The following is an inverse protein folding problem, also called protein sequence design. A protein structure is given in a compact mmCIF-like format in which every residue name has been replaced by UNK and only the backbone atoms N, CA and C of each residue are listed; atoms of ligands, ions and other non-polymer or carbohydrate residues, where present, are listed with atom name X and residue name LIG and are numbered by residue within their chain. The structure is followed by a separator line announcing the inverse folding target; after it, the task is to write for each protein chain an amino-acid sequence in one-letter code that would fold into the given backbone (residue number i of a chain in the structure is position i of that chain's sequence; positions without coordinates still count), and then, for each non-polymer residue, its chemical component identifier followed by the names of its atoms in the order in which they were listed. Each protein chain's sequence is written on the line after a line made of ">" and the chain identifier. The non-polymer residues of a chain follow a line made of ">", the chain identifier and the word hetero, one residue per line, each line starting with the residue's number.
data_IF_471011606821
#
_entry.id   IF_471011606821
#
_cell.length_a   1.000
_cell.length_b   1.000
_cell.length_c   1.000
_cell.angle_alpha   90.00
_cell.angle_beta   90.00
_cell.angle_gamma   90.00
#
_symmetry.space_group_name_H-M   'P 1'
#
loop_
_entity.id
_entity.type
_entity.pdbx_description
1 polymer ?
#
# COMPACT_ATOMS: atom_id res chain seq x y z
N UNK A 1 24.33 -37.10 -0.47
CA UNK A 1 23.67 -36.45 -1.63
C UNK A 1 22.61 -37.82 -1.67
N UNK A 2 21.68 -37.52 -2.30
CA UNK A 2 20.28 -37.87 -3.09
C UNK A 2 21.42 -39.02 -4.30
N UNK A 3 20.24 -40.19 -4.06
CA UNK A 3 21.25 -41.50 -5.25
C UNK A 3 20.57 -40.60 -6.58
N UNK A 4 19.63 -39.83 -6.67
CA UNK A 4 18.78 -39.54 -8.04
C UNK A 4 19.76 -38.72 -8.62
N UNK A 5 21.08 -37.71 -7.65
CA UNK A 5 21.78 -36.41 -8.74
C UNK A 5 22.81 -37.48 -9.21
N UNK A 6 23.40 -38.80 -8.90
CA UNK A 6 24.39 -39.32 -10.06
C UNK A 6 23.75 -39.88 -10.53
N UNK A 7 22.66 -40.02 -11.29
CA UNK A 7 22.16 -40.59 -12.33
C UNK A 7 21.87 -39.70 -13.79
N UNK A 8 21.56 -38.51 -12.90
CA UNK A 8 20.98 -37.33 -14.19
C UNK A 8 22.31 -36.70 -14.41
N UNK A 9 23.11 -36.19 -14.20
CA UNK A 9 24.10 -35.29 -13.86
C UNK A 9 24.30 -34.67 -15.56
N UNK A 10 23.97 -34.86 -16.80
CA UNK A 10 23.23 -34.28 -17.49
C UNK A 10 22.42 -33.53 -17.49
N UNK A 11 21.76 -33.05 -16.83
CA UNK A 11 20.63 -32.18 -15.67
C UNK A 11 21.31 -31.26 -15.11
N UNK A 12 22.00 -30.93 -14.52
CA UNK A 12 23.20 -29.97 -14.21
C UNK A 12 24.39 -29.34 -15.16
N UNK A 13 24.67 -30.40 -15.88
CA UNK A 13 24.99 -29.26 -17.33
C UNK A 13 24.04 -28.60 -17.83
N UNK A 14 22.63 -29.12 -17.87
CA UNK A 14 21.68 -28.68 -19.05
C UNK A 14 21.11 -27.42 -18.08
N UNK A 15 20.67 -27.17 -16.67
CA UNK A 15 20.78 -26.26 -16.18
C UNK A 15 21.72 -25.29 -15.81
N UNK A 16 23.19 -25.83 -15.70
CA UNK A 16 24.01 -24.88 -15.96
C UNK A 16 24.16 -24.34 -16.96
N UNK A 17 23.68 -24.58 -18.32
CA UNK A 17 24.01 -23.94 -19.63
C UNK A 17 22.55 -23.20 -19.88
N UNK A 18 21.56 -23.39 -19.02
CA UNK A 18 20.13 -22.50 -18.98
C UNK A 18 20.61 -21.01 -18.11
N UNK A 19 20.82 -21.29 -17.13
CA UNK A 19 21.45 -20.04 -15.94
C UNK A 19 22.11 -19.59 -16.83
N UNK A 20 23.59 -20.05 -17.71
CA UNK A 20 24.88 -19.48 -18.07
C UNK A 20 23.95 -18.70 -19.34
N UNK A 21 22.98 -18.85 -20.06
CA UNK A 21 22.23 -18.12 -20.94
C UNK A 21 21.19 -17.19 -20.28
N UNK A 22 20.67 -17.54 -19.63
CA UNK A 22 20.11 -16.14 -18.90
C UNK A 22 20.81 -14.93 -17.97
N UNK A 23 22.03 -15.56 -17.87
CA UNK A 23 22.87 -14.62 -17.89
C UNK A 23 23.69 -13.62 -18.90
N UNK A 24 23.79 -14.70 -19.78
CA UNK A 24 24.33 -13.86 -21.01
C UNK A 24 23.55 -12.85 -21.65
N UNK A 25 21.32 -13.60 -21.53
CA UNK A 25 20.65 -12.41 -21.91
C UNK A 25 20.88 -11.36 -20.92
N UNK A 26 20.96 -11.56 -19.67
CA UNK A 26 20.67 -10.43 -18.83
C UNK A 26 21.90 -9.70 -18.26
N UNK A 27 23.07 -9.81 -19.43
CA UNK A 27 24.48 -9.36 -19.56
C UNK A 27 24.97 -9.04 -21.13
N UNK A 28 23.76 -9.09 -21.90
CA UNK A 28 24.15 -8.43 -23.34
C UNK A 28 24.58 -7.10 -22.83
N UNK A 29 26.24 -6.94 -23.42
CA UNK A 29 26.75 -6.28 -23.31
C UNK A 29 26.07 -4.63 -24.06
N UNK A 30 26.19 -3.56 -22.89
CA UNK A 30 26.21 -2.44 -23.32
C UNK A 30 27.06 -1.52 -22.18
N UNK A 31 28.00 -2.21 -22.73
CA UNK A 31 28.77 -0.96 -21.84
C UNK A 31 29.25 0.49 -22.49
N UNK A 32 27.86 1.15 -21.95
CA UNK A 32 28.18 2.69 -21.91
C UNK A 32 28.22 3.05 -20.33
N UNK A 33 29.29 3.27 -20.03
CA UNK A 33 29.64 3.79 -18.15
C UNK A 33 28.47 4.51 -17.55
N UNK A 34 28.16 3.93 -16.45
CA UNK A 34 27.12 4.70 -15.60
C UNK A 34 27.80 6.23 -15.34
N UNK A 35 27.29 7.16 -16.35
CA UNK A 35 27.07 8.53 -16.40
C UNK A 35 25.58 8.75 -15.82
N UNK A 36 25.75 9.31 -14.85
CA UNK A 36 24.81 9.83 -14.19
C UNK A 36 24.10 10.88 -15.58
N UNK A 37 22.73 10.71 -15.51
CA UNK A 37 22.60 11.42 -17.03
C UNK A 37 23.07 13.29 -16.75
N UNK A 38 23.60 13.64 -17.48
CA UNK A 38 23.80 15.23 -17.43
C UNK A 38 22.13 15.93 -17.18
N UNK A 39 22.72 16.97 -16.24
CA UNK A 39 21.62 17.40 -16.33
C UNK A 39 20.79 17.97 -16.84
N UNK A 40 19.39 17.24 -16.99
CA UNK A 40 18.62 17.46 -17.84
C UNK A 40 17.88 16.43 -18.71
N UNK A 41 18.51 15.17 -18.98
CA UNK A 41 18.25 14.05 -19.63
C UNK A 41 17.52 12.73 -18.85
N UNK A 42 16.21 12.92 -18.98
CA UNK A 42 15.35 11.57 -18.21
C UNK A 42 15.43 10.70 -19.42
N UNK A 43 15.37 9.79 -19.76
CA UNK A 43 15.18 8.51 -20.40
C UNK A 43 13.62 8.73 -21.19
N UNK A 44 13.03 9.72 -20.74
CA UNK A 44 11.28 10.43 -21.33
C UNK A 44 11.49 10.92 -22.45
N UNK A 45 13.02 11.15 -22.64
CA UNK A 45 12.94 12.31 -23.72
C UNK A 45 12.59 11.43 -25.75
N UNK A 46 12.60 10.05 -25.43
CA UNK A 46 12.49 9.66 -26.89
C UNK A 46 10.77 9.00 -26.77
N UNK A 47 10.03 9.25 -26.40
CA UNK A 47 8.39 8.73 -26.18
C UNK A 47 8.02 10.21 -25.66
N UNK A 48 6.44 10.85 -26.31
CA UNK A 48 5.99 11.49 -25.91
C UNK A 48 5.43 11.48 -24.42
N UNK A 49 5.53 11.66 -23.47
CA UNK A 49 5.15 11.02 -21.41
C UNK A 49 4.24 12.33 -21.70
N UNK A 50 2.37 11.07 -21.60
CA UNK A 50 1.12 11.85 -21.69
C UNK A 50 0.92 12.28 -20.11
N UNK A 51 1.72 11.69 -18.85
CA UNK A 51 1.40 11.91 -17.57
C UNK A 51 2.96 11.45 -16.90
N UNK A 52 3.09 12.44 -15.69
CA UNK A 52 4.01 11.48 -14.86
C UNK A 52 3.30 10.67 -13.70
N UNK A 53 3.90 10.20 -13.13
CA UNK A 53 3.33 9.05 -11.83
C UNK A 53 4.24 9.68 -11.04
N UNK A 54 3.93 10.64 -10.10
CA UNK A 54 4.49 11.03 -8.72
C UNK A 54 4.52 10.10 -7.48
N UNK A 55 5.23 9.18 -7.36
CA UNK A 55 5.60 8.33 -6.36
C UNK A 55 6.97 9.21 -5.79
N UNK A 56 6.62 9.78 -4.55
CA UNK A 56 7.28 10.08 -3.82
C UNK A 56 6.11 10.67 -2.40
N UNK A 57 7.07 10.94 -1.27
CA UNK A 57 6.37 11.74 -0.22
C UNK A 57 6.32 13.22 -0.40
N UNK A 58 5.26 13.77 0.35
CA UNK A 58 5.24 15.36 0.24
C UNK A 58 6.56 16.29 -0.01
N UNK A 59 7.46 16.25 0.62
CA UNK A 59 8.66 16.85 0.85
C UNK A 59 9.48 16.47 0.08
N UNK A 60 9.67 15.37 -0.75
CA UNK A 60 10.30 14.96 -1.78
C UNK A 60 9.04 15.02 -3.05
N UNK A 61 8.19 15.13 -3.29
CA UNK A 61 7.51 15.59 -4.49
C UNK A 61 7.10 17.01 -4.27
N UNK A 62 7.74 17.71 -3.32
CA UNK A 62 7.81 19.26 -3.27
C UNK A 62 8.10 19.65 -4.09
N UNK A 63 9.61 19.54 -4.32
CA UNK A 63 10.78 19.97 -5.27
C UNK A 63 10.45 19.52 -6.37
N UNK A 64 10.10 18.32 -6.96
CA UNK A 64 9.91 17.73 -8.25
C UNK A 64 9.11 18.22 -8.53
N UNK A 65 7.93 18.37 -8.24
CA UNK A 65 6.69 18.89 -9.11
C UNK A 65 6.49 20.22 -9.17
N UNK A 66 7.24 21.28 -8.28
CA UNK A 66 7.26 22.33 -8.96
C UNK A 66 8.60 23.16 -9.92
N UNK A 67 9.39 21.62 -9.63
CA UNK A 67 10.62 21.99 -11.00
C UNK A 67 10.08 21.73 -12.39
N UNK A 68 9.17 20.44 -12.60
CA UNK A 68 9.20 20.03 -13.69
C UNK A 68 7.42 20.83 -14.26
N UNK A 69 7.23 21.37 -12.94
CA UNK A 69 5.70 22.82 -13.67
C UNK A 69 6.50 24.70 -14.38
N UNK A 70 7.36 25.01 -13.24
CA UNK A 70 8.34 25.93 -13.71
C UNK A 70 9.04 25.82 -15.29
N UNK A 71 9.89 24.83 -15.49
CA UNK A 71 10.17 24.66 -16.22
C UNK A 71 8.93 23.80 -17.57
N UNK A 72 8.19 23.72 -17.41
CA UNK A 72 7.13 23.44 -18.48
C UNK A 72 7.34 21.76 -19.17
N UNK A 73 8.17 21.02 -18.38
CA UNK A 73 8.63 19.55 -18.08
C UNK A 73 7.53 18.83 -18.95
N UNK A 74 6.21 18.71 -18.13
CA UNK A 74 4.99 18.26 -18.32
C UNK A 74 3.74 19.08 -17.33
N UNK A 75 2.17 18.74 -17.66
CA UNK A 75 1.40 19.52 -16.94
C UNK A 75 0.24 18.53 -16.35
N UNK A 76 0.87 17.27 -16.69
CA UNK A 76 -0.11 15.70 -16.24
C UNK A 76 0.18 14.93 -15.41
N UNK A 77 0.04 14.45 -14.51
CA UNK A 77 0.31 13.48 -13.33
C UNK A 77 -0.49 12.85 -12.83
N UNK A 78 -0.46 11.54 -12.40
CA UNK A 78 -0.69 10.78 -11.38
C UNK A 78 -0.40 10.27 -10.56
N UNK A 79 -0.83 10.83 -9.09
CA UNK A 79 -0.25 10.51 -7.68
C UNK A 79 -0.43 9.17 -7.13
N UNK A 80 -0.01 9.07 -5.80
CA UNK A 80 -0.05 7.99 -4.95
C UNK A 80 -0.41 8.36 -3.57
N UNK A 81 -0.54 7.47 -3.14
CA UNK A 81 -1.24 7.50 -1.24
C UNK A 81 0.14 8.21 -0.66
N UNK A 82 1.21 7.94 -0.68
CA UNK A 82 2.44 8.22 -0.20
C UNK A 82 2.67 9.93 -0.58
N UNK A 83 1.47 10.13 -2.22
CA UNK A 83 2.03 12.23 -2.23
C UNK A 83 0.28 12.76 -1.57
N UNK A 84 -0.34 11.79 -0.92
CA UNK A 84 -1.26 12.99 -0.24
C UNK A 84 -1.21 13.85 0.71
N UNK A 85 -1.18 15.37 0.48
CA UNK A 85 -1.22 16.09 1.27
C UNK A 85 -1.61 17.37 0.73
N UNK A 86 -2.18 18.01 1.71
CA UNK A 86 -3.00 19.14 0.98
C UNK A 86 -2.11 20.69 1.11
N UNK A 87 -1.31 20.57 2.22
CA UNK A 87 -0.04 21.26 2.36
C UNK A 87 0.85 21.65 1.16
N UNK A 88 1.30 20.69 0.62
CA UNK A 88 1.97 20.98 -0.71
C UNK A 88 1.73 20.70 -1.58
N UNK A 89 -0.09 20.61 -2.05
CA UNK A 89 -0.62 21.20 -3.19
C UNK A 89 -0.52 22.61 -3.11
N UNK A 90 -1.00 22.88 -1.50
CA UNK A 90 -1.26 24.81 -1.51
C UNK A 90 0.02 25.42 -1.74
N UNK A 91 1.29 24.81 -1.69
CA UNK A 91 2.29 25.59 -1.23
C UNK A 91 2.83 25.72 -3.01
N UNK A 92 2.43 24.31 -3.90
CA UNK A 92 2.84 24.69 -4.95
C UNK A 92 1.77 26.11 -5.85
N UNK A 93 0.30 25.77 -5.73
CA UNK A 93 -0.78 25.79 -6.05
C UNK A 93 -1.61 25.16 -6.74
N UNK A 94 -2.68 24.75 -6.16
CA UNK A 94 -3.66 23.75 -6.53
C UNK A 94 -4.28 23.46 -7.62
N UNK A 95 -4.56 24.94 -8.34
CA UNK A 95 -4.73 25.11 -9.88
C UNK A 95 -3.78 24.06 -10.92
N UNK A 96 -2.65 24.13 -10.61
CA UNK A 96 -1.58 23.09 -11.49
C UNK A 96 -1.96 21.90 -11.67
N UNK A 97 -2.84 21.09 -10.71
CA UNK A 97 -3.48 19.91 -10.38
C UNK A 97 -5.14 19.37 -10.34
N UNK A 98 -5.48 20.66 -10.77
CA UNK A 98 -6.86 20.67 -10.50
C UNK A 98 -7.32 19.13 -12.18
N UNK A 99 -8.54 18.17 -12.04
CA UNK A 99 -8.81 17.38 -12.19
C UNK A 99 -7.94 16.01 -12.72
N UNK A 100 -6.73 15.90 -12.10
CA UNK A 100 -5.86 14.80 -11.51
C UNK A 100 -6.34 14.19 -10.96
N UNK A 101 -5.78 12.77 -10.57
CA UNK A 101 -5.94 11.93 -9.73
C UNK A 101 -4.98 10.82 -9.48
N UNK A 102 -5.40 10.35 -8.03
CA UNK A 102 -4.36 9.27 -7.45
C UNK A 102 -4.63 7.70 -7.13
N UNK A 103 -3.83 7.58 -6.73
CA UNK A 103 -4.57 5.58 -6.15
C UNK A 103 -4.41 5.57 -4.58
N UNK A 104 -5.47 5.34 -4.11
CA UNK A 104 -5.30 5.35 -2.68
C UNK A 104 -5.96 3.82 -2.00
N UNK A 105 -5.81 2.89 -0.98
CA UNK A 105 -6.36 2.42 -0.15
C UNK A 105 -8.26 2.62 -0.35
N UNK A 106 -8.89 1.45 -1.09
CA UNK A 106 -10.11 2.19 -0.74
C UNK A 106 -11.02 0.98 0.06
N UNK A 107 -12.43 1.52 0.56
CA UNK A 107 -13.16 0.16 1.20
C UNK A 107 -13.73 -0.65 0.37
N UNK A 108 -13.93 -1.91 0.91
CA UNK A 108 -14.22 -3.04 0.46
C UNK A 108 -16.09 -2.64 0.35
N UNK A 109 -16.54 -1.87 1.78
CA UNK A 109 -17.83 -1.71 1.59
C UNK A 109 -17.97 0.16 1.80
N UNK A 110 -18.42 0.78 0.74
CA UNK A 110 -18.80 2.04 0.87
C UNK A 110 -19.28 2.71 2.27
N UNK A 111 -20.63 1.96 2.83
CA UNK A 111 -21.25 2.25 3.68
C UNK A 111 -20.59 2.03 5.00
N UNK A 112 -19.87 1.58 5.23
CA UNK A 112 -18.76 1.30 6.42
C UNK A 112 -17.55 2.18 6.23
N UNK A 113 -17.30 2.60 5.19
CA UNK A 113 -16.13 3.82 5.40
C UNK A 113 -16.65 5.17 5.23
N UNK A 114 -18.36 5.61 4.61
CA UNK A 114 -18.97 6.49 5.21
C UNK A 114 -19.34 6.49 6.58
N UNK A 115 -20.03 5.43 7.47
CA UNK A 115 -19.81 5.65 8.68
C UNK A 115 -18.61 6.12 9.46
N UNK A 116 -17.64 5.78 9.35
CA UNK A 116 -16.24 6.29 10.09
C UNK A 116 -16.08 7.77 9.38
N UNK A 117 -16.30 8.30 8.48
CA UNK A 117 -16.15 9.91 7.90
C UNK A 117 -17.22 10.43 8.93
N UNK A 118 -18.59 10.26 8.90
CA UNK A 118 -19.43 10.52 9.70
C UNK A 118 -19.21 10.69 11.05
N UNK A 119 -18.56 9.50 11.57
CA UNK A 119 -18.34 9.14 12.94
C UNK A 119 -16.98 10.23 13.35
N UNK A 120 -16.13 10.30 12.71
CA UNK A 120 -15.14 11.25 12.63
C UNK A 120 -15.40 12.55 12.35
N UNK A 121 -16.33 13.31 11.69
CA UNK A 121 -16.72 14.09 11.72
C UNK A 121 -17.66 14.85 12.82
N UNK A 122 -18.52 13.80 13.25
CA UNK A 122 -19.38 14.38 14.31
C UNK A 122 -18.35 14.25 15.94
N UNK A 123 -17.27 13.63 16.00
CA UNK A 123 -16.49 14.30 17.05
C UNK A 123 -15.72 15.63 17.62
N UNK A 124 -15.15 15.51 18.42
CA UNK A 124 -14.26 16.42 18.87
C UNK A 124 -13.16 17.24 18.68
N UNK A 125 -12.70 16.15 17.68
CA UNK A 125 -11.55 16.38 16.61
C UNK A 125 -11.50 16.97 15.75
N UNK A 126 -13.26 17.52 15.19
CA UNK A 126 -13.14 18.45 14.07
C UNK A 126 -13.27 17.25 12.54
N UNK A 127 -13.33 18.27 11.37
CA UNK A 127 -12.99 17.66 10.48
C UNK A 127 -12.08 16.78 9.77
N UNK A 128 -12.60 15.56 9.50
CA UNK A 128 -11.20 14.55 9.09
C UNK A 128 -10.21 14.89 8.37
N UNK A 129 -9.15 15.23 8.61
CA UNK A 129 -7.83 15.73 8.08
C UNK A 129 -7.77 14.66 6.42
N UNK A 130 -6.90 15.73 5.78
CA UNK A 130 -6.55 15.03 4.30
C UNK A 130 -5.47 13.64 4.21
N UNK A 131 -5.50 13.05 5.26
CA UNK A 131 -4.26 12.52 5.71
C UNK A 131 -4.71 10.88 4.90
N UNK A 132 -3.58 10.19 4.84
CA UNK A 132 -3.72 8.79 3.91
C UNK A 132 -3.71 7.97 5.25
N UNK A 133 -4.54 6.81 5.19
CA UNK A 133 -4.57 5.81 5.79
C UNK A 133 -5.50 5.57 7.48
N UNK A 134 -5.76 6.70 7.47
CA UNK A 134 -6.85 6.81 8.74
C UNK A 134 -7.90 5.77 8.93
N UNK A 135 -8.70 5.41 8.24
CA UNK A 135 -9.48 3.85 7.87
C UNK A 135 -9.02 2.47 8.26
N UNK A 136 -7.87 2.80 7.59
CA UNK A 136 -6.75 1.73 8.01
C UNK A 136 -5.96 1.50 8.93
N UNK A 137 -5.33 2.35 9.70
CA UNK A 137 -5.43 3.00 11.21
C UNK A 137 -6.21 2.61 12.38
N UNK A 138 -7.61 3.11 11.74
CA UNK A 138 -8.60 2.54 12.73
C UNK A 138 -8.94 1.13 12.93
N UNK A 139 -8.67 0.69 11.74
CA UNK A 139 -9.22 -0.91 11.56
C UNK A 139 -8.56 -1.83 12.07
N UNK A 140 -6.64 -0.99 11.90
CA UNK A 140 -5.15 -1.87 12.34
C UNK A 140 -5.50 -2.19 13.95
N UNK A 141 -6.28 -1.19 14.80
CA UNK A 141 -6.80 -1.24 16.40
C UNK A 141 -7.60 -2.05 16.68
N UNK A 142 -8.45 -2.25 15.88
CA UNK A 142 -9.81 -3.26 16.16
C UNK A 142 -9.38 -4.71 15.91
N UNK A 143 -8.38 -5.09 14.94
CA UNK A 143 -7.94 -6.41 14.03
C UNK A 143 -6.68 -6.64 15.83
N UNK A 144 -6.11 -5.73 15.66
CA UNK A 144 -5.28 -5.75 17.01
C UNK A 144 -5.67 -6.66 18.28
N UNK A 145 -7.00 -5.78 18.06
CA UNK A 145 -7.73 -5.79 19.97
C UNK A 145 -8.14 -7.24 19.95
N UNK A 146 -9.08 -7.35 18.54
CA UNK A 146 -10.42 -8.47 18.69
C UNK A 146 -9.16 -9.84 18.89
N UNK A 147 -7.75 -10.01 17.79
CA UNK A 147 -6.92 -10.84 18.02
C UNK A 147 -6.40 -10.89 19.14
N UNK A 148 -5.90 -10.05 20.20
CA UNK A 148 -5.56 -10.49 21.37
C UNK A 148 -6.81 -10.92 22.66
N UNK A 149 -8.19 -10.89 22.05
CA UNK A 149 -9.15 -11.10 22.67
C UNK A 149 -9.77 -12.42 22.53
N UNK A 150 -9.14 -13.04 21.20
CA UNK A 150 -9.55 -14.24 20.68
C UNK A 150 -8.52 -15.59 21.20
N UNK A 151 -6.82 -14.66 21.44
CA UNK A 151 -5.63 -15.51 22.19
C UNK A 151 -5.56 -15.59 23.30
N UNK A 152 -6.43 -14.80 24.35
CA UNK A 152 -7.02 -14.38 25.48
C UNK A 152 -5.19 -14.27 25.74
N UNK A 153 -4.31 -13.28 24.80
CA UNK A 153 -3.22 -13.16 24.86
C UNK A 153 -2.64 -11.76 24.89
N UNK A 154 -1.51 -11.16 25.33
CA UNK A 154 -1.29 -9.76 25.01
C UNK A 154 0.11 -10.18 24.16
N UNK A 155 0.80 -11.55 24.12
CA UNK A 155 2.19 -12.00 23.45
C UNK A 155 2.02 -11.72 21.94
N UNK A 156 2.67 -10.75 21.55
CA UNK A 156 2.82 -10.36 19.84
C UNK A 156 2.66 -11.93 19.02
N UNK A 157 3.30 -12.89 19.22
CA UNK A 157 3.20 -14.11 18.34
C UNK A 157 1.64 -14.26 18.64
N UNK A 158 0.93 -14.56 19.73
CA UNK A 158 -0.55 -15.13 19.84
C UNK A 158 -1.43 -14.16 18.64
N UNK A 159 -1.08 -13.01 19.00
CA UNK A 159 -1.93 -11.79 18.42
C UNK A 159 -1.47 -11.81 16.69
N UNK A 160 -0.23 -12.60 16.18
CA UNK A 160 -0.14 -12.70 14.67
C UNK A 160 -0.49 -13.99 14.64
N UNK A 161 -0.94 -14.72 15.34
CA UNK A 161 -1.51 -16.15 14.71
C UNK A 161 -2.71 -16.29 14.53
N UNK A 162 -3.64 -15.14 15.23
CA UNK A 162 -4.91 -14.83 15.60
C UNK A 162 -5.67 -13.50 14.44
N UNK A 163 -4.64 -12.90 13.96
CA UNK A 163 -4.94 -12.06 12.93
C UNK A 163 -5.99 -12.72 11.94
N UNK A 164 -5.76 -13.39 11.22
CA UNK A 164 -6.35 -13.92 10.53
C UNK A 164 -7.64 -14.26 10.58
N UNK A 165 -7.67 -14.86 11.79
CA UNK A 165 -8.83 -15.40 12.36
C UNK A 165 -9.81 -14.99 12.58
N UNK A 166 -9.80 -13.78 13.25
CA UNK A 166 -10.86 -12.36 13.18
C UNK A 166 -11.34 -12.27 12.15
N UNK A 167 -11.03 -12.24 10.95
CA UNK A 167 -11.18 -11.37 9.69
C UNK A 167 -11.39 -12.11 8.71
N UNK A 168 -12.03 -13.76 9.06
CA UNK A 168 -11.83 -14.67 7.61
C UNK A 168 -13.55 -14.87 7.38
N UNK A 169 -14.20 -15.40 6.09
CA UNK A 169 -15.52 -15.67 6.08
C UNK A 169 -15.66 -16.91 6.93
N UNK A 170 -16.91 -16.86 7.43
CA UNK A 170 -17.31 -18.37 8.37
C UNK A 170 -17.77 -18.02 9.37
N UNK A 171 -17.47 -16.78 10.23
CA UNK A 171 -18.12 -16.08 10.99
C UNK A 171 -18.83 -15.12 11.32
N UNK A 172 -19.28 -14.75 12.29
CA UNK A 172 -20.54 -13.78 12.28
C UNK A 172 -19.78 -12.13 11.94
N UNK A 173 -20.25 -11.91 10.81
CA UNK A 173 -20.01 -10.49 10.75
C UNK A 173 -20.02 -9.39 11.64
N UNK A 174 -18.15 -8.77 11.60
CA UNK A 174 -18.63 -7.76 12.89
C UNK A 174 -18.38 -6.77 12.55
N UNK A 175 -19.04 -5.23 11.97
CA UNK A 175 -18.49 -3.60 12.14
C UNK A 175 -17.75 -3.26 12.99
N UNK A 176 -16.97 -2.25 12.72
CA UNK A 176 -16.37 -0.87 13.54
C UNK A 176 -17.91 -0.60 14.54
N UNK A 177 -17.19 -0.50 15.56
CA UNK A 177 -17.92 0.53 17.15
C UNK A 177 -18.32 -0.85 17.94
N UNK A 178 -18.78 0.48 18.99
CA UNK A 178 -19.06 -0.13 20.69
C UNK A 178 -19.74 -1.41 20.44
N UNK A 179 -20.93 -1.37 19.84
CA UNK A 179 -21.61 -2.68 19.77
C UNK A 179 -21.33 -3.49 18.97
N UNK A 180 -20.58 -3.45 17.86
CA UNK A 180 -19.47 -4.39 17.17
C UNK A 180 -18.71 -5.11 17.91
N UNK A 181 -17.84 -4.05 18.31
CA UNK A 181 -16.97 -5.36 19.43
C UNK A 181 -17.68 -5.48 20.73
N UNK A 182 -18.51 -5.24 21.39
CA UNK A 182 -19.33 -6.39 22.21
C UNK A 182 -19.55 -7.52 22.11
N UNK A 183 -20.23 -7.16 20.82
CA UNK A 183 -20.83 -9.02 19.93
C UNK A 183 -19.52 -9.35 19.80
N UNK A 184 -18.41 -8.78 19.64
CA UNK A 184 -17.25 -10.00 19.10
C UNK A 184 -16.82 -10.67 20.11
N UNK A 185 -16.48 -9.59 21.34
CA UNK A 185 -15.92 -9.97 22.80
C UNK A 185 -16.82 -11.31 23.17
N UNK A 186 -18.31 -11.38 22.98
CA UNK A 186 -18.73 -11.82 24.01
C UNK A 186 -19.35 -13.10 22.47
N UNK A 187 -18.90 -13.37 21.31
CA UNK A 187 -18.70 -14.78 20.44
C UNK A 187 -17.53 -15.02 20.42
N UNK A 188 -16.71 -14.61 20.94
CA UNK A 188 -14.72 -14.73 21.12
C UNK A 188 -14.58 -15.39 22.43
N UNK A 189 -15.79 -14.76 23.42
CA UNK A 189 -15.45 -15.58 24.73
C UNK A 189 -16.53 -17.22 24.82
N UNK A 190 -17.26 -17.29 23.88
CA UNK A 190 -17.82 -18.43 23.78
C UNK A 190 -17.31 -19.47 22.53
N UNK A 191 -16.09 -19.14 22.42
CA UNK A 191 -15.23 -20.10 21.41
C UNK A 191 -15.88 -20.30 20.14
N UNK A 192 -16.61 -18.78 19.52
CA UNK A 192 -17.37 -19.07 18.23
C UNK A 192 -16.49 -18.14 17.18
N UNK A 193 -16.63 -18.20 16.00
CA UNK A 193 -15.90 -17.94 14.79
C UNK A 193 -16.64 -16.38 14.70
N UNK A 194 -16.00 -14.98 14.44
CA UNK A 194 -16.28 -13.64 13.96
C UNK A 194 -15.70 -13.74 12.72
N UNK A 195 -16.14 -12.70 11.73
CA UNK A 195 -15.78 -11.67 10.53
C UNK A 195 -15.66 -10.44 10.84
N UNK A 196 -14.68 -9.92 10.80
CA UNK A 196 -14.52 -8.77 11.59
C UNK A 196 -14.21 -7.85 9.39
N UNK A 197 -15.37 -7.31 9.38
CA UNK A 197 -15.30 -6.15 8.44
C UNK A 197 -15.23 -4.22 8.73
N UNK A 198 -14.01 -3.93 8.48
CA UNK A 198 -13.71 -2.99 8.52
C UNK A 198 -14.05 -1.07 7.86
N UNK A 199 -13.99 -0.44 8.04
CA UNK A 199 -13.90 0.48 7.29
C UNK A 199 -12.69 1.06 6.23
N UNK A 200 -12.30 0.84 5.89
CA UNK A 200 -11.17 0.21 4.83
C UNK A 200 -11.23 -0.59 4.20
#
# INVERSE_FOLDING_TARGET
>A
MPQWLTRHKWLLIVGAVFVGLLVFAACGDDDEDGETPADGETPAAAAEVEALAAICFPESCRTALREAIEQGLIDQFIFVDGSKSQDMFDDIGVENFEGMSGTAPGAADPDLAQAFEDAYNASEFGPIPALPFLRESYDAVYLIALAAAAANSTDSADIRDNLRYIANPGGEEINPGTAGVTAALELLANGEDIDYEGAA
#
